data_IF_516465456888
#
_entry.id   IF_516465456888
#
_cell.length_a   1.000
_cell.length_b   1.000
_cell.length_c   1.000
_cell.angle_alpha   90.00
_cell.angle_beta   90.00
_cell.angle_gamma   90.00
#
_symmetry.space_group_name_H-M   'P 1'
#
loop_
_entity.id
_entity.type
_entity.pdbx_description
1 polymer ?
#
# COMPACT_ATOMS: atom_id res chain seq x y z
N UNK A 1 -7.86 13.49 -23.32
CA UNK A 1 -7.20 12.35 -22.63
C UNK A 1 -7.26 12.93 -21.09
N UNK A 2 -6.89 11.59 -20.62
CA UNK A 2 -6.51 11.99 -19.13
C UNK A 2 -5.35 12.35 -18.97
N UNK A 3 -5.08 13.68 -18.29
CA UNK A 3 -4.02 14.24 -17.63
C UNK A 3 -3.50 13.50 -16.71
N UNK A 4 -3.97 12.45 -15.99
CA UNK A 4 -3.53 11.43 -15.30
C UNK A 4 -4.03 11.46 -13.95
N UNK A 5 -4.28 10.43 -12.76
CA UNK A 5 -4.99 10.44 -11.53
C UNK A 5 -4.45 9.28 -10.60
N UNK A 6 -3.23 9.40 -9.69
CA UNK A 6 -3.12 8.59 -8.82
C UNK A 6 -2.74 9.61 -7.02
N UNK A 7 -2.05 8.47 -6.65
CA UNK A 7 -1.86 8.59 -5.36
C UNK A 7 -0.71 8.66 -4.85
N UNK A 8 0.46 9.04 -3.71
CA UNK A 8 1.50 8.73 -2.95
C UNK A 8 1.36 8.57 -1.84
N UNK A 9 2.31 8.03 -1.17
CA UNK A 9 2.22 8.02 0.21
C UNK A 9 3.72 7.53 1.23
N UNK A 10 4.01 8.16 2.12
CA UNK A 10 4.83 8.02 2.94
C UNK A 10 5.07 7.88 4.44
N UNK A 11 6.08 6.71 4.87
CA UNK A 11 5.96 6.14 5.85
C UNK A 11 6.26 7.34 6.81
N UNK A 12 6.22 7.31 8.11
CA UNK A 12 6.03 8.64 8.88
C UNK A 12 6.26 8.13 10.40
N UNK A 13 5.82 7.32 10.72
CA UNK A 13 6.03 6.65 12.23
C UNK A 13 6.17 4.49 11.76
N UNK A 14 6.66 4.04 12.37
CA UNK A 14 6.41 2.54 12.59
C UNK A 14 7.02 2.42 14.00
N UNK A 15 6.24 1.31 15.15
CA UNK A 15 6.71 0.59 15.87
C UNK A 15 6.15 -1.05 15.59
N UNK A 16 6.49 -1.34 16.69
CA UNK A 16 5.63 -2.83 17.05
C UNK A 16 4.76 -3.26 17.07
N UNK A 17 3.89 -2.58 17.39
CA UNK A 17 2.23 -2.39 17.11
C UNK A 17 1.44 -0.90 16.14
N UNK A 18 2.10 -0.67 15.93
CA UNK A 18 1.23 0.55 14.57
C UNK A 18 2.64 1.03 13.51
N UNK A 19 1.96 1.04 12.65
CA UNK A 19 2.47 1.57 11.45
C UNK A 19 1.66 3.01 10.94
N UNK A 20 2.38 3.85 10.71
CA UNK A 20 1.20 5.24 10.38
C UNK A 20 2.06 5.84 9.00
N UNK A 21 1.23 6.22 8.13
CA UNK A 21 1.50 6.92 6.77
C UNK A 21 0.86 8.04 6.53
N UNK A 22 1.37 9.16 6.24
CA UNK A 22 0.44 9.94 5.56
C UNK A 22 0.74 9.36 3.47
N UNK A 23 -0.25 9.85 3.25
CA UNK A 23 -1.26 10.10 2.36
C UNK A 23 -1.53 11.38 1.26
N UNK A 24 -1.02 11.21 0.14
CA UNK A 24 -2.35 12.58 -0.78
C UNK A 24 -2.79 11.69 -1.91
N UNK A 25 -3.77 12.32 -2.58
CA UNK A 25 -4.44 11.52 -3.97
C UNK A 25 -4.18 12.84 -4.61
N UNK A 26 -4.47 12.93 -6.43
CA UNK A 26 -4.46 14.12 -7.23
C UNK A 26 -5.18 13.42 -8.37
N UNK A 27 -5.97 14.55 -9.01
CA UNK A 27 -6.84 14.19 -10.09
C UNK A 27 -6.68 15.53 -11.00
N UNK A 28 -5.40 15.32 -11.78
CA UNK A 28 -5.30 16.32 -12.94
C UNK A 28 -6.27 16.63 -13.58
N UNK A 29 -7.41 15.91 -13.95
CA UNK A 29 -8.68 16.25 -14.93
C UNK A 29 -9.09 17.14 -14.46
N UNK A 30 -9.04 17.18 -12.95
CA UNK A 30 -10.10 18.57 -11.85
C UNK A 30 -9.43 19.54 -11.36
N UNK A 31 -9.35 20.52 -11.66
CA UNK A 31 -8.74 21.99 -10.74
C UNK A 31 -9.04 21.64 -9.09
N UNK A 32 -10.47 21.38 -8.67
CA UNK A 32 -10.19 21.25 -7.57
C UNK A 32 -9.54 20.59 -6.52
N UNK A 33 -8.73 19.31 -7.28
CA UNK A 33 -8.23 17.97 -7.03
C UNK A 33 -6.65 17.39 -7.43
N UNK A 34 -6.12 19.12 -7.91
CA UNK A 34 -4.85 19.47 -8.19
C UNK A 34 -3.86 18.93 -7.18
N UNK A 35 -2.87 18.62 -7.32
CA UNK A 35 -2.02 18.19 -5.98
C UNK A 35 -0.72 18.26 -6.63
N UNK A 36 -0.36 18.94 -7.71
CA UNK A 36 0.94 19.32 -8.02
C UNK A 36 2.22 19.55 -6.76
N UNK A 37 1.66 20.09 -5.54
CA UNK A 37 3.14 20.18 -4.46
C UNK A 37 2.77 19.03 -3.71
N UNK A 38 2.67 18.00 -4.32
CA UNK A 38 2.52 16.32 -3.58
C UNK A 38 2.26 16.49 -2.05
N UNK A 39 1.01 17.49 -1.68
CA UNK A 39 0.86 17.70 -0.41
C UNK A 39 -0.08 15.83 -0.09
N UNK A 40 0.26 15.38 1.32
CA UNK A 40 0.25 14.84 1.90
C UNK A 40 -0.28 14.98 3.62
N UNK A 41 -1.69 15.16 3.44
CA UNK A 41 -2.42 15.15 4.75
C UNK A 41 -3.19 14.25 5.27
N UNK A 42 -3.66 13.09 4.21
CA UNK A 42 -4.17 12.05 4.97
C UNK A 42 -3.53 11.39 5.80
N UNK A 43 -4.34 10.32 6.64
CA UNK A 43 -3.16 9.38 7.26
C UNK A 43 -4.62 8.13 7.22
N UNK A 44 -3.20 7.15 7.05
CA UNK A 44 -3.31 5.41 6.75
C UNK A 44 -2.38 5.01 8.21
N UNK A 45 -3.68 4.35 9.42
CA UNK A 45 -2.82 4.14 10.68
C UNK A 45 -3.18 2.36 10.14
N UNK A 46 -2.18 1.49 10.39
CA UNK A 46 -2.43 0.33 10.20
C UNK A 46 -1.80 -0.27 11.50
N UNK A 47 -2.44 -1.91 12.24
CA UNK A 47 -2.06 -2.30 12.62
C UNK A 47 -0.43 -3.03 12.55
N UNK A 48 0.73 -3.30 13.16
CA UNK A 48 1.36 -3.99 12.60
C UNK A 48 1.35 -5.39 12.40
N UNK A 49 -0.05 -5.99 13.13
CA UNK A 49 -0.28 -7.51 13.08
C UNK A 49 -0.90 -7.44 11.94
N UNK A 50 -1.40 -6.71 11.00
CA UNK A 50 -1.86 -6.60 9.59
C UNK A 50 -1.28 -7.15 8.70
N UNK A 51 0.15 -6.78 8.69
CA UNK A 51 0.92 -6.92 7.48
C UNK A 51 0.94 -8.72 7.25
N UNK A 52 0.55 -9.24 6.81
CA UNK A 52 0.99 -10.53 6.14
C UNK A 52 2.35 -11.09 5.76
N UNK A 53 2.98 -12.26 6.39
CA UNK A 53 3.93 -12.54 5.69
C UNK A 53 4.20 -13.36 4.20
N UNK A 54 4.54 -13.42 3.45
CA UNK A 54 4.49 -14.33 2.11
C UNK A 54 4.26 -15.63 2.42
N UNK A 55 3.95 -16.78 1.88
CA UNK A 55 4.15 -17.80 1.29
C UNK A 55 5.76 -18.09 1.16
N UNK A 56 6.71 -18.73 1.61
CA UNK A 56 8.35 -19.05 0.98
C UNK A 56 8.28 -20.26 0.56
N UNK A 57 8.38 -20.78 -0.70
CA UNK A 57 8.85 -21.55 -1.39
C UNK A 57 10.50 -21.28 -1.71
N UNK A 58 10.36 -22.62 -1.59
CA UNK A 58 12.28 -23.58 -1.68
C UNK A 58 12.45 -24.40 -2.26
N UNK A 59 13.53 -24.29 -3.03
CA UNK A 59 13.42 -25.32 -4.07
C UNK A 59 14.97 -25.41 -4.15
N UNK A 60 15.88 -26.37 -4.20
CA UNK A 60 17.45 -26.50 -4.84
C UNK A 60 17.23 -26.90 -5.91
N UNK A 61 18.18 -25.77 -7.04
CA UNK A 61 18.05 -25.43 -8.53
C UNK A 61 19.49 -26.51 -8.54
N UNK A 62 19.96 -27.43 -9.32
CA UNK A 62 21.30 -27.46 -10.43
C UNK A 62 21.67 -26.13 -11.09
N UNK A 63 22.56 -25.89 -11.11
CA UNK A 63 22.98 -25.00 -11.70
C UNK A 63 24.47 -25.61 -12.60
N UNK A 64 24.18 -25.00 -14.09
CA UNK A 64 25.50 -25.71 -15.32
C UNK A 64 26.24 -26.06 -14.51
N UNK A 65 27.05 -25.50 -13.52
CA UNK A 65 28.59 -25.69 -13.09
C UNK A 65 28.30 -26.99 -12.22
N UNK A 66 26.85 -27.80 -12.00
CA UNK A 66 26.77 -29.00 -11.30
C UNK A 66 26.23 -28.55 -9.97
N UNK A 67 27.12 -27.41 -9.36
CA UNK A 67 26.13 -27.37 -7.65
C UNK A 67 24.87 -26.99 -7.32
N UNK A 68 24.19 -27.26 -6.46
CA UNK A 68 22.78 -27.24 -6.20
C UNK A 68 22.51 -25.46 -5.39
N UNK A 69 22.34 -24.92 -6.19
CA UNK A 69 21.95 -23.61 -5.51
C UNK A 69 20.02 -23.84 -4.75
N UNK A 70 20.28 -23.04 -3.41
CA UNK A 70 18.81 -22.75 -2.80
C UNK A 70 17.92 -21.53 -3.26
N UNK A 71 16.93 -21.81 -4.23
CA UNK A 71 16.09 -20.26 -4.64
C UNK A 71 15.42 -20.49 -3.76
N UNK A 72 15.07 -19.22 -3.40
CA UNK A 72 13.73 -18.71 -2.10
C UNK A 72 12.99 -17.97 -3.04
N UNK A 73 11.43 -18.34 -3.19
CA UNK A 73 10.80 -17.40 -3.57
C UNK A 73 9.88 -17.45 -2.74
N UNK A 74 9.14 -15.87 -2.49
CA UNK A 74 8.26 -14.77 -1.48
C UNK A 74 7.42 -14.76 -2.38
N UNK A 75 6.12 -15.82 -1.89
CA UNK A 75 4.79 -15.96 -2.88
C UNK A 75 3.84 -14.47 -2.21
N UNK A 76 3.02 -14.01 -3.14
CA UNK A 76 2.57 -12.74 -2.17
C UNK A 76 0.85 -13.67 -1.77
N UNK A 77 0.11 -13.44 -0.75
CA UNK A 77 -0.91 -14.04 0.34
C UNK A 77 -2.54 -12.63 0.08
N UNK A 78 -3.34 -13.32 -0.43
CA UNK A 78 -4.16 -12.48 -0.33
C UNK A 78 -4.60 -11.63 1.24
N UNK A 79 -4.88 -10.62 1.22
CA UNK A 79 -5.43 -10.11 2.67
C UNK A 79 -6.42 -9.75 2.56
N UNK A 80 -7.33 -9.75 3.70
CA UNK A 80 -8.83 -9.09 3.83
C UNK A 80 -8.74 -7.78 3.86
N UNK A 81 -8.29 -6.49 3.44
CA UNK A 81 -8.42 -5.29 4.30
C UNK A 81 -9.68 -4.82 4.73
N UNK A 82 -10.93 -5.28 3.92
CA UNK A 82 -11.80 -4.76 4.08
C UNK A 82 -12.93 -5.53 5.69
N UNK A 83 -12.00 -6.27 5.97
CA UNK A 83 -12.59 -6.84 6.95
C UNK A 83 -11.65 -6.25 8.18
N UNK A 84 -10.15 -5.91 8.02
CA UNK A 84 -9.39 -4.94 9.12
C UNK A 84 -9.90 -3.56 8.95
N UNK A 85 -10.44 -2.74 7.95
CA UNK A 85 -10.97 -1.67 8.08
C UNK A 85 -11.94 -1.70 8.62
N UNK A 86 -13.04 -2.87 8.68
CA UNK A 86 -14.14 -2.44 9.36
C UNK A 86 -13.80 -2.99 11.53
N UNK A 87 -13.18 -3.80 11.26
CA UNK A 87 -12.21 -4.67 12.84
C UNK A 87 -11.43 -3.10 13.56
N UNK A 88 -11.56 -2.18 12.94
CA UNK A 88 -10.71 -0.75 13.33
C UNK A 88 -9.06 -0.87 13.08
N UNK A 89 -8.35 -2.02 13.32
CA UNK A 89 -7.04 -1.89 12.90
C UNK A 89 -6.32 -1.57 11.87
N UNK A 90 -7.27 -0.80 10.41
CA UNK A 90 -6.76 0.08 9.91
C UNK A 90 -7.71 1.20 9.61
N UNK A 91 -7.42 2.12 10.09
CA UNK A 91 -7.99 3.86 10.23
C UNK A 91 -7.32 4.75 9.04
N UNK A 92 -8.63 5.35 8.02
CA UNK A 92 -8.13 5.86 6.91
C UNK A 92 -9.11 7.47 7.05
N UNK A 93 -7.86 8.38 7.50
CA UNK A 93 -8.08 9.64 7.19
C UNK A 93 -8.10 10.28 6.12
N UNK A 94 -9.16 10.38 5.25
CA UNK A 94 -9.02 11.12 3.67
C UNK A 94 -8.22 12.43 3.99
N UNK A 95 -7.40 12.07 2.53
CA UNK A 95 -6.64 13.59 2.13
C UNK A 95 -7.51 14.29 1.48
N UNK A 96 -7.38 15.86 2.14
CA UNK A 96 -8.11 16.84 1.31
C UNK A 96 -8.16 16.90 -0.53
N UNK A 97 -7.73 16.25 -0.85
CA UNK A 97 -7.74 16.24 -2.20
C UNK A 97 -8.73 14.26 -2.89
N UNK A 98 -9.39 14.16 -2.03
CA UNK A 98 -9.99 13.51 -2.17
C UNK A 98 -11.32 13.36 -3.02
N UNK A 99 -11.52 12.90 -4.30
CA UNK A 99 -12.64 13.82 -5.21
C UNK A 99 -13.51 12.34 -5.09
N UNK A 100 -12.88 11.12 -4.70
CA UNK A 100 -14.16 9.52 -5.06
C UNK A 100 -13.83 8.76 -3.97
N UNK A 101 -14.92 8.36 -2.54
CA UNK A 101 -15.20 7.24 -1.60
C UNK A 101 -16.22 6.66 -2.21
N UNK A 102 -15.23 5.22 -1.47
CA UNK A 102 -16.66 4.02 -1.75
C UNK A 102 -17.68 4.57 -0.95
N UNK A 103 -18.96 4.78 -1.49
CA UNK A 103 -20.17 4.97 -1.13
C UNK A 103 -20.71 4.55 0.21
N UNK A 104 -20.41 3.57 0.51
CA UNK A 104 -20.72 2.75 1.32
C UNK A 104 -19.81 2.78 2.84
N UNK A 105 -18.44 3.61 2.64
CA UNK A 105 -17.59 3.36 3.70
C UNK A 105 -16.83 5.21 3.96
N UNK A 106 -17.46 5.44 3.29
CA UNK A 106 -16.68 6.88 3.04
C UNK A 106 -15.38 6.64 2.83
N UNK A 107 -14.33 6.05 2.57
CA UNK A 107 -12.69 5.94 2.30
C UNK A 107 -12.50 5.69 0.96
N UNK A 108 -11.43 6.96 1.00
CA UNK A 108 -10.80 7.62 -0.19
C UNK A 108 -10.77 6.23 -1.16
N UNK A 109 -11.18 6.35 -2.29
CA UNK A 109 -10.65 5.04 -3.58
C UNK A 109 -8.94 4.86 -3.75
N UNK A 110 -8.73 6.12 -3.37
CA UNK A 110 -6.56 5.95 -3.86
C UNK A 110 -5.90 5.76 -2.61
N UNK A 111 -6.55 5.94 -1.23
CA UNK A 111 -6.11 5.29 -0.18
C UNK A 111 -6.16 3.96 -0.34
N UNK A 112 -7.08 3.29 -0.87
CA UNK A 112 -7.33 1.37 -0.93
C UNK A 112 -6.66 1.38 -1.96
N UNK A 113 -6.48 1.53 -3.17
CA UNK A 113 -5.09 1.10 -4.04
C UNK A 113 -3.70 1.28 -3.44
N UNK A 114 -3.81 2.35 -2.19
CA UNK A 114 -2.54 2.33 -1.90
C UNK A 114 -2.32 1.27 -0.92
N UNK A 115 -3.40 1.18 0.17
CA UNK A 115 -3.40 -0.03 1.05
C UNK A 115 -2.71 -1.39 0.10
N UNK A 116 -3.44 -1.72 -0.93
CA UNK A 116 -3.34 -2.88 -1.43
C UNK A 116 -1.29 -2.97 -2.22
N UNK A 117 -0.77 -1.94 -2.57
CA UNK A 117 0.07 -1.68 -2.77
C UNK A 117 1.56 -1.51 -1.76
N UNK A 118 0.81 -1.50 -0.81
CA UNK A 118 1.43 -1.20 0.57
C UNK A 118 2.06 -2.99 1.18
N UNK A 119 0.87 -3.38 1.12
CA UNK A 119 0.79 -5.00 1.65
C UNK A 119 1.74 -5.82 0.57
N UNK A 120 1.17 -5.77 -1.07
CA UNK A 120 2.06 -6.01 -1.96
C UNK A 120 3.13 -5.87 -1.64
N UNK A 121 4.30 -4.89 -1.63
CA UNK A 121 5.53 -4.41 -1.51
C UNK A 121 6.08 -5.09 -0.02
N UNK A 122 5.53 -4.71 0.81
CA UNK A 122 5.79 -5.73 1.77
C UNK A 122 6.00 -7.04 1.92
N UNK A 123 4.77 -7.53 1.26
CA UNK A 123 5.11 -9.44 0.96
C UNK A 123 6.11 -9.51 -0.12
N UNK A 124 6.60 -8.83 -0.72
CA UNK A 124 7.71 -9.06 -1.79
C UNK A 124 9.24 -8.50 -1.44
N UNK A 125 9.00 -7.67 -0.71
CA UNK A 125 10.62 -7.17 -0.04
C UNK A 125 10.94 -7.81 1.18
N UNK A 126 9.91 -8.05 2.30
CA UNK A 126 10.46 -8.29 3.53
C UNK A 126 9.98 -7.30 4.10
N UNK A 127 9.68 -6.24 3.60
CA UNK A 127 9.74 -4.64 4.23
C UNK A 127 9.26 -3.78 3.71
N UNK A 128 8.54 -2.77 4.89
CA UNK A 128 7.88 -1.48 4.68
C UNK A 128 8.23 -0.68 3.81
N UNK A 129 7.46 -0.47 2.46
CA UNK A 129 8.11 0.88 1.79
C UNK A 129 7.99 2.19 2.63
N UNK A 130 8.93 2.95 2.28
CA UNK A 130 9.31 4.22 2.75
C UNK A 130 8.26 5.29 1.76
N UNK A 131 8.37 5.34 0.74
CA UNK A 131 6.98 5.38 0.09
C UNK A 131 6.99 4.76 -1.29
N UNK A 132 5.98 5.64 -1.69
CA UNK A 132 5.08 4.55 -2.70
C UNK A 132 3.74 5.49 -3.63
N UNK A 133 4.41 5.29 -5.20
CA UNK A 133 3.56 6.20 -6.12
C UNK A 133 2.50 5.55 -6.73
N UNK A 134 1.45 5.51 -6.98
CA UNK A 134 0.26 5.16 -8.05
C UNK A 134 -0.26 5.79 -8.55
N UNK A 135 0.08 4.93 -9.69
CA UNK A 135 -0.39 6.10 -11.40
C UNK A 135 -1.84 5.07 -11.94
N UNK A 136 -2.86 5.78 -12.64
CA UNK A 136 -3.96 5.09 -13.42
C UNK A 136 -3.98 5.29 -14.82
#
# INVERSE_FOLDING_TARGET
>A
MSKGIGAFVKLVFEDSETVIYEYGSYNLNDANYYNEEHICDGIITIDRNCFAEPEIHKKLKKMPSGRKKLIIKRIPVSVDYNKMIRDGRIVIENCSNCWECYSNKNTDIMASSILFYLFLQYQIDGKLPEYLNYNV
#
